data_IF_626676726680
#
_entry.id   IF_626676726680
#
_cell.length_a   1.000
_cell.length_b   1.000
_cell.length_c   1.000
_cell.angle_alpha   90.00
_cell.angle_beta   90.00
_cell.angle_gamma   90.00
#
_symmetry.space_group_name_H-M   'P 1'
#
loop_
_entity.id
_entity.type
_entity.pdbx_description
1 polymer ?
#
# COMPACT_ATOMS: atom_id res chain seq x y z
N UNK A 1 31.34 4.85 15.62
CA UNK A 1 31.51 3.70 15.20
C UNK A 1 31.19 3.50 13.58
N UNK A 2 31.03 3.65 12.24
CA UNK A 2 30.77 3.50 10.97
C UNK A 2 29.29 2.53 11.44
N UNK A 3 28.17 3.19 11.33
CA UNK A 3 27.02 2.43 11.09
C UNK A 3 26.99 1.76 9.41
N UNK A 4 26.31 0.44 9.69
CA UNK A 4 26.26 -0.18 8.39
C UNK A 4 25.66 0.94 7.61
N UNK A 5 25.57 0.45 6.50
CA UNK A 5 25.16 1.45 5.07
C UNK A 5 23.11 1.18 5.26
N UNK A 6 22.63 2.28 5.19
CA UNK A 6 21.21 1.93 5.17
C UNK A 6 20.52 1.31 3.98
N UNK A 7 21.18 1.45 2.75
CA UNK A 7 20.53 0.76 1.46
C UNK A 7 21.93 -0.24 1.17
N UNK A 8 21.63 -1.43 1.26
CA UNK A 8 23.02 -2.40 1.09
C UNK A 8 22.32 -4.04 0.30
N UNK A 9 20.54 -4.06 0.22
CA UNK A 9 19.88 -5.23 -0.32
C UNK A 9 19.53 -4.79 -2.06
N UNK A 10 19.07 -6.07 -2.72
CA UNK A 10 18.89 -6.22 -3.63
C UNK A 10 18.17 -4.65 -4.25
N UNK A 11 16.98 -4.30 -3.27
CA UNK A 11 16.20 -3.65 -3.74
C UNK A 11 16.60 -1.96 -3.16
N UNK A 12 17.98 -1.90 -2.63
CA UNK A 12 18.94 -0.35 -3.17
C UNK A 12 18.63 0.38 -4.16
N UNK A 13 18.18 1.85 -3.81
CA UNK A 13 17.58 2.61 -4.80
C UNK A 13 19.76 2.54 -5.45
N UNK A 14 19.21 2.84 -7.04
CA UNK A 14 20.72 3.23 -7.87
C UNK A 14 20.90 4.42 -7.55
N UNK A 15 22.11 5.07 -7.68
CA UNK A 15 22.79 6.05 -7.71
C UNK A 15 22.30 6.83 -9.38
N UNK A 16 22.85 5.64 -9.76
CA UNK A 16 21.93 6.52 -11.39
C UNK A 16 21.05 7.06 -11.09
N UNK A 17 19.44 6.42 -10.90
CA UNK A 17 18.39 6.79 -10.59
C UNK A 17 18.52 8.50 -9.54
N UNK A 18 19.14 8.40 -8.86
CA UNK A 18 18.54 9.45 -7.81
C UNK A 18 19.59 10.24 -8.11
N UNK A 19 20.28 10.49 -8.97
CA UNK A 19 21.24 11.59 -9.58
C UNK A 19 19.95 11.82 -10.83
N UNK A 20 19.40 11.45 -11.47
CA UNK A 20 18.68 11.86 -12.28
C UNK A 20 18.19 13.43 -12.29
N UNK A 21 18.14 13.90 -10.97
CA UNK A 21 16.89 14.66 -10.24
C UNK A 21 18.10 15.96 -11.50
N UNK A 22 17.57 17.14 -11.60
CA UNK A 22 17.89 18.47 -12.20
C UNK A 22 17.40 19.14 -10.71
N UNK A 23 16.62 18.95 -10.15
CA UNK A 23 15.91 20.05 -9.30
C UNK A 23 15.14 20.79 -9.81
N UNK A 24 14.41 20.69 -11.03
CA UNK A 24 13.29 21.84 -11.50
C UNK A 24 12.08 22.29 -10.84
N UNK A 25 11.78 21.31 -10.08
CA UNK A 25 10.20 21.78 -8.99
C UNK A 25 9.16 21.51 -9.95
N UNK A 26 9.11 20.90 -11.19
CA UNK A 26 7.40 20.30 -12.15
C UNK A 26 6.96 19.88 -11.12
N UNK A 27 7.49 18.49 -10.35
CA UNK A 27 6.87 17.91 -9.71
C UNK A 27 6.05 18.05 -8.24
N UNK A 28 6.45 19.19 -8.15
CA UNK A 28 5.83 19.97 -6.74
C UNK A 28 3.63 19.85 -6.67
N UNK A 29 3.67 20.66 -7.88
CA UNK A 29 2.14 21.37 -7.67
C UNK A 29 1.54 19.91 -7.91
N UNK A 30 2.16 18.76 -8.66
CA UNK A 30 1.82 17.70 -8.88
C UNK A 30 1.48 16.29 -7.86
N UNK A 31 2.00 16.48 -6.85
CA UNK A 31 2.08 15.83 -5.28
C UNK A 31 1.53 15.99 -4.03
N UNK A 32 -0.19 15.10 -4.32
CA UNK A 32 -1.07 15.87 -3.56
C UNK A 32 -0.94 15.65 -2.00
N UNK A 33 0.35 15.74 -1.57
CA UNK A 33 0.94 15.64 -0.13
C UNK A 33 1.83 16.93 -0.06
N UNK A 34 2.55 17.63 -0.97
CA UNK A 34 3.11 18.57 -1.39
C UNK A 34 2.15 19.89 -1.39
N UNK A 35 1.41 19.36 -2.29
CA UNK A 35 -0.19 20.75 -2.13
C UNK A 35 -0.81 20.69 -1.26
N UNK A 36 -0.99 19.61 -0.39
CA UNK A 36 -1.69 20.04 0.87
C UNK A 36 -1.01 20.32 2.32
N UNK A 37 0.48 20.21 2.15
CA UNK A 37 1.21 20.51 3.53
C UNK A 37 2.17 21.60 3.26
N UNK A 38 2.47 22.10 1.58
CA UNK A 38 3.47 23.07 2.02
C UNK A 38 5.38 22.84 2.20
N UNK A 39 4.90 21.67 2.62
CA UNK A 39 6.47 21.15 2.99
C UNK A 39 7.35 21.01 1.98
N UNK A 40 8.34 21.53 1.99
CA UNK A 40 9.30 20.64 0.85
C UNK A 40 9.69 19.32 0.66
N UNK A 41 9.94 19.27 2.20
CA UNK A 41 9.79 17.72 2.37
C UNK A 41 8.84 16.47 2.16
N UNK A 42 7.89 16.77 2.57
CA UNK A 42 6.90 16.04 1.57
C UNK A 42 6.55 16.24 -0.18
N UNK A 43 7.21 16.69 -0.38
CA UNK A 43 7.20 16.45 -2.12
C UNK A 43 7.97 15.79 -2.52
N UNK A 44 7.83 15.29 -3.91
CA UNK A 44 8.47 14.22 -4.42
C UNK A 44 10.31 14.34 -4.74
N UNK A 45 10.37 15.79 -5.01
CA UNK A 45 11.95 16.58 -5.25
C UNK A 45 12.80 16.31 -3.89
N UNK A 46 11.84 17.04 -2.61
CA UNK A 46 12.53 16.54 -1.19
C UNK A 46 12.95 14.97 -0.70
N UNK A 47 11.50 14.37 -0.60
CA UNK A 47 11.91 13.07 -0.52
C UNK A 47 13.30 12.41 -1.38
N UNK A 48 13.14 12.63 -2.54
CA UNK A 48 14.32 12.19 -3.44
C UNK A 48 15.58 12.43 -2.55
N UNK A 49 15.64 14.13 -2.43
CA UNK A 49 16.82 14.21 -1.58
C UNK A 49 17.08 13.56 -0.35
N UNK A 50 16.12 13.43 0.38
CA UNK A 50 15.90 12.49 1.71
C UNK A 50 16.53 11.03 1.24
N UNK A 51 16.34 10.25 0.48
CA UNK A 51 16.50 9.14 -0.02
C UNK A 51 18.05 9.39 -0.39
N UNK A 52 18.36 10.25 -1.30
CA UNK A 52 19.93 10.45 -1.59
C UNK A 52 20.79 10.33 -0.50
N UNK A 53 20.63 11.33 0.65
CA UNK A 53 21.36 11.96 1.74
C UNK A 53 21.42 10.53 2.77
N UNK A 54 20.54 9.52 2.59
CA UNK A 54 20.61 8.36 3.44
C UNK A 54 21.22 7.51 2.91
N UNK A 55 21.30 7.45 1.02
CA UNK A 55 22.22 6.29 0.67
C UNK A 55 23.57 6.57 0.91
N UNK A 56 23.75 7.64 0.78
CA UNK A 56 25.30 8.55 0.80
C UNK A 56 25.74 8.47 2.24
N UNK A 57 24.46 8.07 3.43
CA UNK A 57 25.38 7.91 4.57
C UNK A 57 25.70 9.81 5.39
N UNK A 58 25.04 10.60 4.26
CA UNK A 58 25.30 11.88 5.05
C UNK A 58 23.90 12.12 6.44
N UNK A 59 23.10 11.68 5.82
CA UNK A 59 22.26 11.41 7.43
C UNK A 59 21.39 10.01 7.56
N UNK A 60 21.33 10.23 8.94
CA UNK A 60 21.19 8.66 9.44
C UNK A 60 19.14 8.50 9.37
N UNK A 61 18.71 7.64 9.21
CA UNK A 61 17.36 6.99 8.55
C UNK A 61 16.40 7.26 9.95
N UNK A 62 16.58 8.80 10.57
CA UNK A 62 15.39 8.40 12.07
C UNK A 62 14.21 8.36 11.70
N UNK A 63 13.26 8.01 12.24
CA UNK A 63 11.97 8.13 12.96
C UNK A 63 11.72 9.35 11.83
N UNK A 64 11.38 10.34 12.14
CA UNK A 64 11.43 11.86 11.91
C UNK A 64 11.58 11.63 9.86
N UNK A 65 12.88 11.19 9.62
CA UNK A 65 13.18 11.41 8.08
C UNK A 65 12.46 10.66 7.44
N UNK A 66 12.03 8.77 7.89
CA UNK A 66 11.05 7.87 7.26
C UNK A 66 9.80 8.23 7.69
N UNK A 67 9.21 9.00 8.15
CA UNK A 67 8.10 9.92 8.39
C UNK A 67 7.70 10.75 7.31
N UNK A 68 8.55 10.84 6.89
CA UNK A 68 8.48 11.89 5.59
C UNK A 68 8.36 10.97 4.01
N UNK A 69 9.25 9.98 4.23
CA UNK A 69 9.17 8.48 3.61
C UNK A 69 7.37 8.13 3.08
N UNK A 70 7.12 7.81 4.39
CA UNK A 70 5.80 7.35 4.80
C UNK A 70 4.86 7.63 4.25
N UNK A 71 4.34 8.82 3.63
CA UNK A 71 3.91 10.24 3.84
C UNK A 71 2.90 10.17 2.14
N UNK A 72 4.80 9.72 1.13
CA UNK A 72 4.30 9.08 0.01
C UNK A 72 3.09 7.95 -0.34
N UNK A 73 2.21 8.65 -0.56
CA UNK A 73 0.77 7.53 -1.53
C UNK A 73 1.48 6.98 -2.63
N UNK A 74 2.62 7.05 -2.87
CA UNK A 74 2.55 6.39 -4.37
C UNK A 74 2.23 6.23 -5.08
N UNK A 75 1.40 7.36 -5.68
CA UNK A 75 0.42 7.83 -6.78
C UNK A 75 1.26 8.27 -8.05
N UNK A 76 2.75 7.84 -7.67
CA UNK A 76 3.16 8.28 -9.03
C UNK A 76 3.21 9.83 -10.25
N UNK A 77 2.20 10.50 -10.40
CA UNK A 77 1.78 11.81 -10.53
C UNK A 77 3.24 12.16 -11.10
N UNK A 78 4.29 12.40 -9.79
CA UNK A 78 5.44 13.14 -10.16
C UNK A 78 6.20 12.27 -11.48
N UNK A 79 6.24 11.19 -11.54
CA UNK A 79 6.88 10.51 -12.89
C UNK A 79 6.57 11.24 -14.17
N UNK A 80 5.12 11.10 -14.17
CA UNK A 80 4.53 11.56 -15.22
C UNK A 80 5.25 13.05 -15.65
N UNK A 81 5.60 13.78 -14.94
CA UNK A 81 5.53 15.21 -15.14
C UNK A 81 6.88 15.61 -15.49
N UNK A 82 7.73 14.34 -14.90
CA UNK A 82 8.95 14.79 -14.85
C UNK A 82 9.73 15.03 -16.27
N UNK A 83 10.01 16.26 -16.60
CA UNK A 83 11.34 15.99 -17.93
C UNK A 83 12.20 14.84 -17.93
N UNK A 84 13.32 14.82 -16.95
CA UNK A 84 14.42 13.77 -16.66
C UNK A 84 13.78 12.63 -16.51
N UNK A 85 12.63 12.30 -16.78
CA UNK A 85 12.40 10.47 -16.34
C UNK A 85 13.30 9.99 -15.27
N UNK A 86 13.09 10.59 -13.98
CA UNK A 86 12.82 9.63 -12.86
C UNK A 86 12.33 9.42 -12.24
N UNK A 87 12.64 7.46 -12.20
CA UNK A 87 11.81 6.41 -11.85
C UNK A 87 11.72 6.42 -9.88
N UNK A 88 10.53 7.36 -9.92
CA UNK A 88 10.37 7.88 -9.08
C UNK A 88 10.04 6.65 -8.04
N UNK A 89 8.97 5.57 -8.30
CA UNK A 89 8.24 5.02 -8.08
C UNK A 89 9.20 3.62 -7.47
N UNK A 90 9.92 2.99 -8.02
CA UNK A 90 11.08 2.33 -7.93
C UNK A 90 12.06 2.67 -7.23
N UNK A 91 12.75 3.86 -7.16
CA UNK A 91 13.46 4.57 -6.09
C UNK A 91 12.41 4.44 -4.68
N UNK A 92 11.34 4.93 -4.74
CA UNK A 92 10.61 4.99 -3.12
C UNK A 92 10.24 3.61 -2.69
N UNK A 93 10.20 2.58 -3.97
CA UNK A 93 9.70 1.36 -3.33
C UNK A 93 11.36 0.77 -2.59
N UNK A 94 12.15 1.09 -3.31
CA UNK A 94 13.07 0.55 -2.85
C UNK A 94 14.00 0.65 -1.30
N UNK A 95 13.37 2.21 -1.95
CA UNK A 95 14.19 2.73 -0.01
C UNK A 95 13.22 2.35 1.19
N UNK A 96 11.87 2.32 0.62
CA UNK A 96 10.82 1.57 2.17
C UNK A 96 11.51 0.58 2.00
N UNK A 97 11.49 -0.46 1.45
CA UNK A 97 12.01 -1.86 1.22
C UNK A 97 13.11 -2.07 2.08
N UNK A 98 14.53 -1.50 1.82
CA UNK A 98 15.95 -1.51 2.98
C UNK A 98 15.01 -0.82 3.93
N UNK A 99 14.47 -0.13 4.60
CA UNK A 99 14.27 0.73 5.56
C UNK A 99 13.60 -0.12 6.54
N UNK A 100 12.58 -0.87 5.95
CA UNK A 100 11.49 -1.86 6.63
C UNK A 100 11.90 -3.10 6.87
N UNK A 101 13.18 -3.81 5.86
CA UNK A 101 14.49 -4.71 6.25
C UNK A 101 15.26 -4.07 7.81
N UNK A 102 15.60 -3.11 7.52
CA UNK A 102 16.78 -2.49 8.29
C UNK A 102 15.92 -2.47 10.00
N UNK A 103 14.30 -1.55 9.61
CA UNK A 103 14.00 -1.48 10.55
C UNK A 103 12.49 -1.63 11.00
N UNK A 104 12.21 -2.70 10.82
CA UNK A 104 10.90 -3.47 10.79
C UNK A 104 10.20 -2.84 12.31
N UNK A 105 8.49 -2.37 12.17
CA UNK A 105 8.04 -1.92 12.64
C UNK A 105 8.14 -2.89 14.27
N UNK A 106 7.39 -3.22 15.73
CA UNK A 106 7.35 -3.86 16.12
C UNK A 106 6.31 -5.00 15.93
N UNK A 107 4.88 -4.60 15.34
CA UNK A 107 3.95 -5.47 15.15
C UNK A 107 4.49 -5.68 13.13
N UNK A 108 5.31 -5.98 12.92
CA UNK A 108 5.24 -5.93 11.53
C UNK A 108 4.94 -7.74 11.38
N UNK A 109 5.86 -8.58 11.91
CA UNK A 109 5.25 -9.54 12.21
C UNK A 109 4.33 -10.30 12.09
N UNK A 110 3.23 -9.72 13.05
CA UNK A 110 1.90 -10.09 12.79
C UNK A 110 1.28 -9.68 11.66
N UNK A 111 1.33 -8.45 11.80
CA UNK A 111 0.90 -7.94 10.36
C UNK A 111 0.96 -8.62 9.15
N UNK A 112 2.17 -9.13 8.85
CA UNK A 112 2.65 -9.98 7.53
C UNK A 112 1.57 -11.25 8.03
N UNK A 113 2.03 -12.23 8.94
CA UNK A 113 1.13 -13.25 9.56
C UNK A 113 -0.39 -13.05 8.84
N UNK A 114 -0.88 -11.85 9.39
CA UNK A 114 -2.21 -11.49 9.58
C UNK A 114 -2.64 -11.53 8.18
N UNK A 115 -2.11 -11.15 7.20
CA UNK A 115 -1.72 -10.88 5.76
C UNK A 115 -1.93 -11.87 4.86
N UNK A 116 -1.10 -12.77 5.47
CA UNK A 116 -0.43 -13.92 4.58
C UNK A 116 -1.92 -15.07 4.97
N UNK A 117 -1.75 -15.22 6.32
CA UNK A 117 -2.75 -16.83 6.82
C UNK A 117 -4.81 -16.19 6.77
N UNK A 118 -4.73 -15.02 6.80
CA UNK A 118 -6.18 -14.40 6.90
C UNK A 118 -7.18 -13.75 5.41
N UNK A 119 -5.54 -12.87 5.05
CA UNK A 119 -6.23 -11.68 3.66
C UNK A 119 -6.14 -12.30 2.56
N UNK A 120 -4.74 -13.38 2.39
CA UNK A 120 -4.72 -14.27 0.95
C UNK A 120 -5.29 -15.33 0.79
N UNK A 121 -6.12 -15.76 1.97
CA UNK A 121 -6.81 -17.30 2.34
C UNK A 121 -8.32 -16.64 2.49
N UNK A 122 -9.51 -16.84 0.98
CA UNK A 122 -10.66 -16.26 0.99
C UNK A 122 -11.31 -16.80 2.08
N UNK A 123 -11.14 -18.39 2.35
CA UNK A 123 -11.90 -18.94 3.34
C UNK A 123 -11.95 -18.67 4.61
N UNK A 124 -10.86 -17.97 4.94
CA UNK A 124 -10.42 -17.03 6.44
C UNK A 124 -10.64 -16.09 6.32
N UNK A 125 -10.68 -15.34 5.44
CA UNK A 125 -11.32 -13.79 5.23
C UNK A 125 -12.69 -14.09 5.38
N UNK A 126 -13.51 -14.44 5.05
CA UNK A 126 -14.71 -15.23 4.96
C UNK A 126 -15.51 -15.58 6.21
N UNK A 127 -14.82 -16.14 7.33
CA UNK A 127 -14.78 -16.72 8.43
C UNK A 127 -14.48 -15.66 9.62
N UNK A 128 -13.14 -14.93 9.46
CA UNK A 128 -13.34 -13.36 10.40
C UNK A 128 -14.02 -12.22 9.91
N UNK A 129 -14.44 -12.00 8.52
CA UNK A 129 -15.52 -11.32 8.71
C UNK A 129 -17.03 -11.49 8.94
N UNK A 130 -17.35 -12.73 9.03
CA UNK A 130 -18.09 -13.34 9.65
C UNK A 130 -18.54 -13.35 11.66
N UNK A 131 -16.91 -13.65 12.12
CA UNK A 131 -16.68 -13.43 13.36
C UNK A 131 -16.72 -11.83 13.67
N UNK A 132 -16.41 -11.07 13.14
CA UNK A 132 -16.58 -9.47 12.79
C UNK A 132 -18.03 -9.16 12.98
N UNK A 133 -18.94 -9.87 12.37
CA UNK A 133 -20.17 -9.20 12.34
C UNK A 133 -20.69 -9.97 13.71
N UNK A 134 -20.71 -11.06 13.94
CA UNK A 134 -21.24 -11.22 15.16
C UNK A 134 -20.83 -10.53 16.41
N UNK A 135 -19.46 -10.37 16.55
CA UNK A 135 -19.07 -8.84 17.97
C UNK A 135 -19.62 -8.02 17.83
N UNK A 136 -20.22 -7.22 16.63
CA UNK A 136 -20.72 -6.39 16.43
C UNK A 136 -22.39 -6.43 16.51
N UNK A 137 -22.70 -7.40 16.63
CA UNK A 137 -23.71 -7.98 16.96
C UNK A 137 -24.17 -8.02 18.20
N UNK A 138 -23.61 -8.58 18.96
CA UNK A 138 -23.76 -8.83 20.24
C UNK A 138 -23.45 -8.10 21.23
N UNK A 139 -23.18 -6.22 20.94
CA UNK A 139 -23.22 -5.71 21.51
C UNK A 139 -21.84 -5.28 22.47
N UNK A 140 -21.28 -6.47 22.23
CA UNK A 140 -19.67 -6.31 23.05
C UNK A 140 -18.52 -4.85 22.32
N UNK A 141 -19.78 -4.62 20.84
CA UNK A 141 -18.45 -3.40 20.37
C UNK A 141 -18.18 -1.90 21.79
N UNK A 142 -19.79 -1.99 22.48
CA UNK A 142 -19.71 -0.94 23.50
C UNK A 142 -18.74 -1.20 25.01
N UNK A 143 -18.47 -2.54 24.63
CA UNK A 143 -17.55 -2.87 26.19
C UNK A 143 -15.78 -2.41 25.74
N UNK A 144 -15.57 -2.85 24.31
CA UNK A 144 -14.69 -2.65 23.70
C UNK A 144 -14.26 -0.96 23.40
N UNK A 145 -15.45 -0.16 23.49
CA UNK A 145 -15.25 1.34 22.88
C UNK A 145 -15.00 1.91 24.10
N UNK A 146 -15.23 1.25 25.98
CA UNK A 146 -14.93 1.61 26.87
C UNK A 146 -13.71 1.72 27.23
N UNK A 147 -13.14 0.65 26.66
CA UNK A 147 -11.83 0.41 26.74
C UNK A 147 -10.78 1.06 26.31
N UNK A 148 -9.91 2.06 26.77
CA UNK A 148 -8.95 2.91 26.11
C UNK A 148 -8.58 2.69 25.51
N UNK A 149 -7.38 1.00 25.51
CA UNK A 149 -6.47 1.08 24.61
C UNK A 149 -6.96 0.26 23.22
N UNK A 150 -8.18 -0.24 23.39
CA UNK A 150 -9.19 -0.68 21.60
C UNK A 150 -9.53 0.31 21.41
N UNK A 151 -10.56 1.81 21.91
CA UNK A 151 -11.13 2.19 21.33
C UNK A 151 -10.93 2.67 20.08
N UNK A 152 -9.83 3.70 19.75
CA UNK A 152 -9.36 4.02 18.37
C UNK A 152 -9.36 3.44 17.42
N UNK A 153 -9.22 1.93 17.53
CA UNK A 153 -8.94 0.44 16.80
C UNK A 153 -10.64 0.03 16.40
N UNK A 154 -11.06 0.23 17.37
CA UNK A 154 -12.47 -0.32 17.31
C UNK A 154 -13.64 1.10 16.62
N UNK A 155 -13.29 2.35 16.92
CA UNK A 155 -14.20 3.23 15.67
C UNK A 155 -13.83 3.09 14.53
N UNK A 156 -12.23 3.15 13.94
CA UNK A 156 -11.99 2.88 12.80
C UNK A 156 -11.98 1.80 12.05
N UNK A 157 -12.43 0.66 12.55
CA UNK A 157 -12.82 -0.66 12.15
C UNK A 157 -13.83 -0.07 10.93
N UNK A 158 -14.16 -0.92 9.90
CA UNK A 158 -14.98 -0.74 8.50
C UNK A 158 -15.79 -1.26 9.15
N UNK A 159 -17.35 -1.21 9.02
CA UNK A 159 -18.18 -1.54 9.07
C UNK A 159 -18.55 -2.68 7.62
N UNK A 160 -19.15 -3.96 8.18
CA UNK A 160 -19.04 -5.22 7.19
C UNK A 160 -20.50 -5.28 6.69
N UNK A 161 -21.04 -4.46 6.12
CA UNK A 161 -22.24 -4.41 5.26
C UNK A 161 -22.62 -5.63 4.67
N UNK A 162 -23.55 -6.26 5.05
CA UNK A 162 -24.03 -7.74 3.81
C UNK A 162 -23.50 -8.81 4.01
N UNK A 163 -23.71 -10.07 3.59
CA UNK A 163 -22.91 -11.67 3.22
C UNK A 163 -21.56 -11.42 2.76
N UNK A 164 -20.31 -12.32 2.50
CA UNK A 164 -19.50 -11.74 2.29
C UNK A 164 -20.04 -12.47 0.51
N UNK A 165 -19.41 -11.75 -0.75
CA UNK A 165 -20.04 -11.65 -1.71
C UNK A 165 -19.00 -12.76 -2.73
N UNK A 166 -19.79 -14.37 -2.82
CA UNK A 166 -18.64 -15.42 -3.38
C UNK A 166 -19.09 -15.41 -4.99
N UNK A 167 -18.67 -14.94 -5.76
CA UNK A 167 -19.46 -15.01 -6.80
C UNK A 167 -18.88 -16.82 -7.09
N UNK A 168 -20.05 -17.37 -7.31
CA UNK A 168 -20.08 -18.75 -7.84
C UNK A 168 -20.62 -18.41 -9.38
N UNK A 169 -20.31 -19.09 -10.49
CA UNK A 169 -21.18 -19.52 -11.45
C UNK A 169 -20.97 -18.54 -12.29
N UNK A 170 -21.85 -18.36 -13.13
CA UNK A 170 -22.06 -17.32 -14.50
C UNK A 170 -22.56 -15.92 -13.82
N UNK A 171 -21.69 -15.02 -13.41
CA UNK A 171 -22.07 -14.09 -13.49
C UNK A 171 -23.19 -12.94 -14.15
N UNK A 172 -23.33 -13.27 -15.51
CA UNK A 172 -24.11 -12.48 -16.17
C UNK A 172 -24.21 -13.21 -17.45
N UNK A 173 -25.51 -13.60 -18.06
CA UNK A 173 -25.91 -13.70 -19.52
C UNK A 173 -25.76 -13.12 -20.14
N UNK A 174 -25.02 -13.21 -21.73
CA UNK A 174 -25.24 -12.11 -23.01
C UNK A 174 -27.04 -12.19 -22.81
N UNK A 175 -27.69 -10.83 -23.28
CA UNK A 175 -29.24 -10.50 -23.67
C UNK A 175 -29.15 -10.90 -24.92
N UNK A 176 -27.99 -11.12 -25.80
CA UNK A 176 -28.32 -11.78 -27.14
C UNK A 176 -27.49 -12.88 -27.73
N UNK A 177 -26.91 -12.70 -28.93
CA UNK A 177 -25.98 -13.72 -29.28
C UNK A 177 -24.63 -13.95 -29.37
N UNK A 178 -24.02 -15.15 -28.43
CA UNK A 178 -23.03 -15.39 -27.68
C UNK A 178 -21.30 -15.41 -28.46
N UNK A 179 -20.87 -14.30 -28.44
CA UNK A 179 -19.44 -13.88 -29.49
C UNK A 179 -18.60 -14.47 -28.57
N UNK A 180 -18.37 -14.88 -27.41
CA UNK A 180 -16.71 -15.23 -26.97
C UNK A 180 -17.14 -15.44 -25.18
N UNK A 181 -15.92 -16.01 -24.78
CA UNK A 181 -16.15 -16.08 -23.10
C UNK A 181 -15.22 -15.31 -22.52
N UNK A 182 -15.62 -14.60 -21.60
CA UNK A 182 -14.65 -13.33 -20.74
C UNK A 182 -14.83 -14.05 -19.38
N UNK A 183 -13.45 -14.15 -18.78
CA UNK A 183 -13.39 -14.49 -17.66
C UNK A 183 -12.90 -13.19 -16.48
N UNK A 184 -13.99 -12.64 -15.60
CA UNK A 184 -13.85 -10.89 -14.44
C UNK A 184 -13.37 -11.62 -13.27
N UNK A 185 -12.11 -10.77 -13.22
CA UNK A 185 -11.99 -10.72 -12.06
C UNK A 185 -12.46 -9.65 -11.76
N UNK A 186 -13.27 -10.42 -10.20
CA UNK A 186 -14.33 -9.29 -9.80
C UNK A 186 -13.12 -8.38 -8.74
N UNK A 187 -12.56 -8.27 -8.28
CA UNK A 187 -12.12 -8.04 -6.74
C UNK A 187 -10.26 -8.33 -6.97
N UNK A 188 -9.57 -7.77 -6.17
CA UNK A 188 -8.15 -7.93 -5.65
C UNK A 188 -7.76 -9.16 -4.95
N UNK A 189 -8.68 -9.57 -4.08
CA UNK A 189 -8.66 -10.66 -3.48
C UNK A 189 -9.20 -12.41 -3.89
N UNK A 190 -9.94 -12.20 -4.97
CA UNK A 190 -10.80 -13.28 -5.18
C UNK A 190 -10.23 -13.93 -6.25
N UNK A 191 -10.36 -15.80 -6.57
CA UNK A 191 -10.06 -16.47 -7.21
C UNK A 191 -11.07 -16.66 -8.47
N UNK A 192 -9.62 -16.58 -9.87
CA UNK A 192 -10.43 -16.74 -11.04
C UNK A 192 -11.58 -17.12 -11.28
N UNK A 193 -12.52 -16.74 -11.45
CA UNK A 193 -13.82 -17.09 -12.12
C UNK A 193 -14.51 -17.30 -13.00
N UNK A 194 -14.41 -18.71 -14.15
CA UNK A 194 -14.23 -18.79 -15.65
C UNK A 194 -16.10 -19.41 -15.36
N UNK A 195 -16.46 -18.55 -16.76
CA UNK A 195 -18.13 -18.76 -17.15
C UNK A 195 -18.25 -19.55 -18.21
N UNK A 196 -18.61 -20.24 -18.43
CA UNK A 196 -19.27 -21.40 -19.77
C UNK A 196 -19.92 -20.71 -20.98
N UNK A 197 -19.31 -21.48 -21.70
CA UNK A 197 -19.60 -21.91 -23.21
C UNK A 197 -20.58 -20.19 -23.58
N UNK A 198 -19.76 -19.56 -24.26
CA UNK A 198 -20.56 -18.64 -25.78
C UNK A 198 -20.03 -19.78 -26.78
N UNK A 199 -21.47 -19.86 -27.44
CA UNK A 199 -21.28 -21.15 -28.82
C UNK A 199 -21.60 -19.39 -29.63
N UNK A 200 -20.61 -19.68 -30.76
CA UNK A 200 -20.79 -18.98 -32.09
C UNK A 200 -21.55 -19.64 -32.77
#
# INVERSE_FOLDING_TARGET
MPEKPTFTGPFAPSDIDLSRCVHCGLCLQHCPTYTETGLETESPRGRLYLIKAIAEERIEATPTAVGHLDLCLQCRNCEAVCPSGVPYGRIMEGARAELLANRPPPAWRLRALFLREVIARPRRMAAFATLLRLYRASGLRWLAERAPFLRERVILAPTISGPTFRARGVLARPGGEARGRVALLIDCCVPLYAVNRFSC
#
